data_IF_308216712216
#
_entry.id   IF_308216712216
#
_cell.length_a   1.000
_cell.length_b   1.000
_cell.length_c   1.000
_cell.angle_alpha   90.00
_cell.angle_beta   90.00
_cell.angle_gamma   90.00
#
_symmetry.space_group_name_H-M   'P 1'
#
loop_
_entity.id
_entity.type
_entity.pdbx_description
1 polymer ?
#
# COMPACT_ATOMS: atom_id res chain seq x y z
N UNK A 1 19.46 26.47 -60.52
CA UNK A 1 20.05 25.93 -59.47
C UNK A 1 19.77 26.86 -58.18
N UNK A 2 18.99 26.56 -57.33
CA UNK A 2 18.75 26.82 -55.66
C UNK A 2 19.56 26.24 -55.21
N UNK A 3 20.82 26.91 -54.57
CA UNK A 3 21.52 26.57 -53.50
C UNK A 3 21.58 26.22 -52.12
N UNK A 4 20.62 25.04 -51.81
CA UNK A 4 20.32 24.93 -50.05
C UNK A 4 21.43 24.89 -49.23
N UNK A 5 21.55 26.39 -49.00
CA UNK A 5 22.35 26.28 -47.55
C UNK A 5 22.38 25.91 -46.37
N UNK A 6 22.51 24.46 -46.00
CA UNK A 6 22.83 23.78 -45.26
C UNK A 6 23.52 24.23 -44.10
N UNK A 7 22.94 25.13 -43.27
CA UNK A 7 24.03 26.17 -42.18
C UNK A 7 23.93 24.66 -40.91
N UNK A 8 25.10 24.32 -41.22
CA UNK A 8 25.40 22.55 -40.01
C UNK A 8 25.45 23.90 -38.47
N UNK A 9 24.45 23.21 -37.43
CA UNK A 9 24.00 23.40 -36.35
C UNK A 9 25.74 23.51 -35.35
N UNK A 10 26.54 23.64 -35.23
CA UNK A 10 27.23 24.11 -34.31
C UNK A 10 27.20 23.40 -33.18
N UNK A 11 27.61 22.37 -33.10
CA UNK A 11 27.75 21.36 -31.27
C UNK A 11 28.54 22.49 -31.06
N UNK A 12 27.80 23.09 -29.47
CA UNK A 12 27.76 23.91 -28.65
C UNK A 12 28.78 22.89 -27.70
N UNK A 13 29.85 22.66 -27.42
CA UNK A 13 30.34 22.17 -25.97
C UNK A 13 30.08 22.95 -24.63
N UNK A 14 29.98 22.00 -23.34
CA UNK A 14 30.08 22.78 -21.79
C UNK A 14 31.20 23.47 -22.06
N UNK A 15 32.35 23.43 -22.54
CA UNK A 15 33.58 24.43 -22.48
C UNK A 15 33.34 25.78 -23.31
N UNK A 16 32.30 25.65 -24.23
CA UNK A 16 32.13 26.94 -25.00
C UNK A 16 31.18 27.66 -24.08
N UNK A 17 30.35 27.17 -23.09
CA UNK A 17 29.04 27.90 -22.39
C UNK A 17 29.89 28.43 -21.31
N UNK A 18 31.03 28.21 -20.64
CA UNK A 18 31.46 28.61 -18.98
C UNK A 18 32.48 29.19 -19.40
N UNK A 19 33.48 29.80 -20.76
CA UNK A 19 34.52 30.00 -21.11
C UNK A 19 35.46 30.74 -19.89
N UNK A 20 34.96 31.37 -19.31
CA UNK A 20 35.44 32.76 -18.06
C UNK A 20 34.45 33.12 -17.26
N UNK A 21 33.41 33.73 -18.06
CA UNK A 21 31.88 33.85 -17.53
C UNK A 21 30.57 34.09 -18.65
N UNK A 22 29.75 34.28 -17.60
CA UNK A 22 28.63 34.12 -18.77
C UNK A 22 27.39 35.25 -17.76
N UNK A 23 27.30 35.69 -18.86
CA UNK A 23 26.51 36.89 -18.56
C UNK A 23 24.66 36.59 -18.68
N UNK A 24 23.60 37.29 -17.81
CA UNK A 24 22.87 37.26 -17.76
C UNK A 24 22.09 38.89 -18.18
N UNK A 25 20.71 38.52 -18.59
CA UNK A 25 19.63 39.72 -18.58
C UNK A 25 18.34 38.95 -18.58
N UNK A 26 18.16 39.46 -17.31
CA UNK A 26 16.91 39.05 -16.64
C UNK A 26 15.98 39.79 -16.70
N UNK A 27 14.69 39.41 -17.27
CA UNK A 27 13.13 40.09 -17.40
C UNK A 27 12.37 39.62 -16.08
N UNK A 28 12.14 40.35 -14.72
CA UNK A 28 11.31 39.77 -13.24
C UNK A 28 10.14 40.82 -13.85
N UNK A 29 9.14 39.87 -14.21
CA UNK A 29 7.80 39.94 -14.62
C UNK A 29 6.99 39.74 -12.94
N UNK A 30 6.03 41.27 -12.09
CA UNK A 30 5.43 41.00 -11.05
C UNK A 30 3.95 41.29 -11.36
N UNK A 31 2.85 40.57 -11.11
CA UNK A 31 1.70 40.48 -11.13
C UNK A 31 0.92 41.71 -11.04
N UNK A 32 0.75 42.39 -12.14
CA UNK A 32 -0.05 43.51 -11.89
C UNK A 32 1.03 44.58 -12.16
N UNK A 33 2.15 44.62 -12.68
CA UNK A 33 2.49 45.21 -13.10
C UNK A 33 2.96 45.87 -14.74
N UNK A 34 3.00 46.58 -15.24
CA UNK A 34 2.68 46.96 -17.09
C UNK A 34 4.31 46.53 -17.64
N UNK A 35 5.14 47.02 -16.85
CA UNK A 35 6.91 47.02 -17.03
C UNK A 35 7.74 46.15 -16.22
N UNK A 36 8.56 45.23 -17.01
CA UNK A 36 9.30 44.73 -16.37
C UNK A 36 10.57 44.95 -15.25
N UNK A 37 10.65 44.36 -14.37
CA UNK A 37 12.08 44.44 -13.99
C UNK A 37 13.18 44.15 -14.51
N UNK A 38 14.24 45.02 -15.31
CA UNK A 38 15.56 44.55 -16.60
C UNK A 38 16.38 44.63 -15.22
N UNK A 39 17.75 43.18 -15.13
CA UNK A 39 18.24 43.48 -14.62
C UNK A 39 19.48 42.45 -15.15
N UNK A 40 20.92 42.95 -15.22
CA UNK A 40 21.80 42.20 -15.69
C UNK A 40 22.71 41.48 -15.01
N UNK A 41 23.40 40.32 -14.70
CA UNK A 41 24.53 39.88 -14.22
C UNK A 41 25.56 39.57 -14.74
N UNK A 42 26.92 38.86 -14.00
CA UNK A 42 27.48 37.99 -14.97
C UNK A 42 27.83 36.97 -13.64
N UNK A 43 27.97 35.99 -13.91
CA UNK A 43 28.65 34.55 -13.24
C UNK A 43 29.82 34.36 -14.01
N UNK A 44 30.68 34.22 -13.09
CA UNK A 44 31.90 33.59 -13.23
C UNK A 44 32.42 31.86 -12.99
N UNK A 45 33.54 31.53 -14.01
CA UNK A 45 33.93 30.09 -13.51
C UNK A 45 32.63 29.24 -14.17
N UNK A 46 33.15 27.83 -13.49
CA UNK A 46 31.80 26.33 -14.36
C UNK A 46 30.68 26.61 -13.35
N UNK A 47 30.39 27.73 -12.77
CA UNK A 47 29.50 27.90 -11.80
C UNK A 47 28.09 28.52 -12.32
N UNK A 48 28.49 28.68 -13.62
CA UNK A 48 27.16 29.16 -14.89
C UNK A 48 26.40 28.00 -15.48
N UNK A 49 27.25 26.98 -15.07
CA UNK A 49 25.76 25.42 -15.26
C UNK A 49 25.19 25.57 -14.30
N UNK A 50 25.44 25.88 -12.69
CA UNK A 50 24.52 25.51 -11.79
C UNK A 50 23.71 25.83 -11.48
N UNK A 51 22.36 25.43 -11.93
CA UNK A 51 20.62 26.19 -11.63
C UNK A 51 20.91 26.83 -9.88
N UNK A 52 21.40 26.36 -8.94
CA UNK A 52 21.41 27.01 -7.99
C UNK A 52 22.24 27.58 -7.71
N UNK A 53 23.36 27.85 -8.55
CA UNK A 53 24.13 29.22 -8.96
C UNK A 53 23.51 30.90 -9.17
N UNK A 54 22.44 30.31 -10.02
CA UNK A 54 21.55 31.14 -10.74
C UNK A 54 20.84 31.32 -9.84
N UNK A 55 19.73 30.88 -9.55
CA UNK A 55 19.05 31.40 -8.38
C UNK A 55 19.18 31.92 -6.86
N UNK A 56 20.21 31.71 -6.44
CA UNK A 56 20.99 32.12 -5.70
C UNK A 56 21.38 33.94 -5.90
N UNK A 57 21.67 34.12 -7.03
CA UNK A 57 22.54 35.23 -7.55
C UNK A 57 20.96 36.05 -8.16
N UNK A 58 19.72 35.40 -8.36
CA UNK A 58 18.21 35.99 -8.52
C UNK A 58 17.67 36.47 -7.69
N UNK A 59 18.20 35.78 -6.00
CA UNK A 59 17.66 36.32 -4.66
C UNK A 59 18.30 37.54 -4.13
N UNK A 60 19.76 37.56 -4.38
CA UNK A 60 20.99 38.40 -3.98
C UNK A 60 20.10 39.86 -4.52
N UNK A 61 20.14 39.39 -6.35
CA UNK A 61 19.78 40.50 -7.32
C UNK A 61 18.20 41.01 -6.82
N UNK A 62 17.56 41.00 -6.69
CA UNK A 62 15.99 40.66 -5.74
C UNK A 62 15.42 40.59 -5.13
N UNK A 63 15.73 41.38 -3.60
CA UNK A 63 15.50 41.24 -2.65
C UNK A 63 13.88 40.85 -2.39
N UNK A 64 12.90 41.09 -3.29
CA UNK A 64 11.59 40.33 -3.54
C UNK A 64 11.31 39.09 -3.34
N UNK A 65 12.20 38.15 -4.23
CA UNK A 65 11.69 37.29 -4.55
C UNK A 65 12.59 35.99 -3.23
N UNK A 66 13.54 36.97 -2.31
CA UNK A 66 13.59 36.01 -1.21
C UNK A 66 12.35 35.45 -0.46
N UNK A 67 12.90 34.19 -0.09
CA UNK A 67 11.77 33.66 0.77
C UNK A 67 10.82 33.42 -0.10
N UNK A 68 10.38 33.49 -1.11
CA UNK A 68 9.68 32.86 -2.63
C UNK A 68 9.73 31.87 -3.39
N UNK A 69 8.65 31.50 -3.31
CA UNK A 69 8.86 30.47 -4.75
C UNK A 69 8.39 30.95 -5.97
N UNK A 70 9.18 30.94 -6.60
CA UNK A 70 9.73 32.15 -8.24
C UNK A 70 10.22 30.61 -9.49
N UNK A 71 9.52 30.66 -10.17
CA UNK A 71 10.34 30.08 -11.84
C UNK A 71 10.75 31.11 -13.05
N UNK A 72 12.11 30.24 -13.03
CA UNK A 72 12.94 30.75 -14.40
C UNK A 72 12.49 29.93 -15.57
N UNK A 73 11.85 30.84 -16.51
CA UNK A 73 11.89 30.65 -17.98
C UNK A 73 12.63 31.31 -19.00
N UNK A 74 12.72 30.81 -20.13
CA UNK A 74 13.25 30.69 -21.28
C UNK A 74 12.49 30.94 -22.17
N UNK A 75 13.14 31.58 -23.72
CA UNK A 75 12.26 31.44 -24.74
C UNK A 75 13.40 30.84 -25.92
N UNK A 76 12.54 29.89 -26.38
CA UNK A 76 12.71 28.73 -27.30
C UNK A 76 12.98 29.60 -29.24
N UNK A 77 13.59 28.91 -29.85
CA UNK A 77 14.00 29.03 -31.30
C UNK A 77 11.91 29.67 -31.80
N UNK A 78 10.91 28.77 -31.30
CA UNK A 78 10.05 29.13 -31.42
C UNK A 78 9.08 29.97 -30.73
N UNK A 79 9.46 30.84 -29.69
CA UNK A 79 9.13 32.03 -29.03
C UNK A 79 8.20 30.93 -27.98
N UNK A 80 8.34 29.86 -27.72
CA UNK A 80 7.47 29.23 -26.53
C UNK A 80 8.20 29.54 -25.02
N UNK A 81 7.53 29.56 -24.20
CA UNK A 81 7.92 29.51 -22.60
C UNK A 81 8.49 28.76 -22.12
N UNK A 82 9.86 28.39 -21.74
CA UNK A 82 10.83 26.97 -21.66
C UNK A 82 10.70 27.04 -20.34
N UNK A 83 10.45 26.31 -18.92
CA UNK A 83 11.08 26.29 -17.54
C UNK A 83 12.29 25.78 -17.75
N UNK A 84 13.18 26.31 -16.80
CA UNK A 84 14.42 25.99 -16.18
C UNK A 84 14.04 25.59 -15.05
N UNK A 85 13.96 24.21 -14.70
CA UNK A 85 14.15 23.47 -13.37
C UNK A 85 15.21 22.97 -12.86
N UNK A 86 16.43 22.82 -13.34
CA UNK A 86 17.36 22.09 -12.88
C UNK A 86 18.82 22.75 -13.68
N UNK A 87 19.72 21.52 -13.49
CA UNK A 87 21.17 21.60 -14.15
C UNK A 87 20.82 21.57 -15.59
N UNK A 88 20.10 20.10 -16.19
CA UNK A 88 20.48 19.84 -17.16
C UNK A 88 19.55 20.72 -18.43
N UNK A 89 18.42 21.51 -17.90
CA UNK A 89 17.51 22.25 -18.34
C UNK A 89 18.10 23.53 -18.88
N UNK A 90 18.96 24.09 -17.60
CA UNK A 90 19.79 25.26 -18.02
C UNK A 90 20.77 25.03 -18.92
N UNK A 91 21.63 23.82 -18.98
CA UNK A 91 22.70 23.87 -19.97
C UNK A 91 21.81 23.59 -21.40
N UNK A 92 21.09 23.11 -21.63
CA UNK A 92 19.72 23.03 -22.72
C UNK A 92 19.57 24.45 -23.15
N UNK A 93 19.05 25.34 -22.38
CA UNK A 93 18.59 26.89 -22.67
C UNK A 93 19.86 27.50 -23.27
N UNK A 94 20.95 27.31 -22.05
CA UNK A 94 22.30 28.18 -22.93
C UNK A 94 22.75 27.32 -24.25
N UNK A 95 22.63 26.16 -24.49
CA UNK A 95 23.52 25.34 -25.62
C UNK A 95 22.62 26.61 -26.89
N UNK A 96 20.98 26.54 -27.05
CA UNK A 96 19.91 26.56 -27.70
C UNK A 96 19.88 28.60 -27.92
N UNK A 97 19.94 29.11 -27.05
CA UNK A 97 20.14 30.64 -27.05
C UNK A 97 21.13 31.08 -27.93
N UNK A 98 20.71 32.49 -28.23
CA UNK A 98 22.06 32.99 -29.32
C UNK A 98 23.58 33.63 -28.60
N UNK A 99 23.50 32.76 -27.62
CA UNK A 99 24.70 33.29 -26.86
C UNK A 99 24.60 34.43 -25.92
N UNK A 100 25.58 34.40 -25.27
CA UNK A 100 25.39 35.93 -24.02
C UNK A 100 25.22 37.16 -24.48
N UNK A 101 24.23 37.82 -24.21
CA UNK A 101 23.83 37.86 -22.61
C UNK A 101 22.46 36.86 -22.89
N UNK A 102 22.58 35.68 -21.66
CA UNK A 102 21.81 34.89 -21.99
C UNK A 102 20.13 35.74 -21.43
N UNK A 103 19.05 35.79 -22.13
CA UNK A 103 17.62 36.55 -21.70
C UNK A 103 17.23 35.50 -20.83
N UNK A 104 16.40 35.67 -19.88
CA UNK A 104 15.97 34.58 -18.55
C UNK A 104 14.90 35.24 -18.39
N UNK A 105 13.56 34.69 -18.02
CA UNK A 105 12.50 35.39 -17.63
C UNK A 105 12.17 34.81 -16.14
N UNK A 106 11.92 35.87 -14.77
CA UNK A 106 11.74 35.55 -14.06
C UNK A 106 10.51 35.80 -13.59
N UNK A 107 9.09 34.83 -12.90
CA UNK A 107 7.93 35.03 -12.58
C UNK A 107 7.94 34.63 -10.92
N UNK A 108 7.06 35.79 -10.35
CA UNK A 108 6.38 34.74 -8.95
C UNK A 108 5.72 34.18 -8.98
N UNK A 109 5.40 32.91 -8.17
CA UNK A 109 4.76 31.98 -8.06
C UNK A 109 4.73 30.52 -8.20
N UNK A 110 4.00 29.67 -7.63
CA UNK A 110 4.24 28.03 -8.05
C UNK A 110 3.50 28.13 -9.31
N UNK A 111 4.43 27.38 -10.61
CA UNK A 111 3.82 27.58 -11.49
C UNK A 111 3.67 25.87 -11.63
N UNK A 112 1.76 26.17 -11.41
CA UNK A 112 1.17 24.42 -11.70
C UNK A 112 1.60 24.44 -13.08
N UNK A 113 2.29 23.28 -13.43
CA UNK A 113 3.30 23.08 -14.52
C UNK A 113 1.88 23.33 -15.67
N UNK A 114 1.75 24.24 -16.28
CA UNK A 114 1.06 24.48 -17.53
C UNK A 114 1.20 23.86 -18.42
N UNK A 115 1.35 22.58 -19.02
CA UNK A 115 2.06 21.32 -19.87
C UNK A 115 1.22 22.02 -20.90
N UNK A 116 1.80 22.50 -21.78
CA UNK A 116 1.49 23.25 -23.49
C UNK A 116 0.42 22.32 -23.85
N UNK A 117 -1.10 23.03 -23.64
CA UNK A 117 -1.83 21.99 -24.52
C UNK A 117 -1.81 21.67 -26.04
N UNK A 118 -0.84 20.62 -26.25
CA UNK A 118 -1.06 19.75 -27.22
C UNK A 118 -2.30 19.10 -26.60
N UNK A 119 -2.77 18.85 -27.43
CA UNK A 119 -4.08 17.73 -27.31
C UNK A 119 -3.34 16.60 -26.77
N UNK A 120 -2.94 15.96 -26.19
CA UNK A 120 -2.39 14.81 -25.23
C UNK A 120 -3.78 14.10 -26.15
N UNK A 121 -3.08 13.51 -27.27
CA UNK A 121 -4.48 12.09 -27.67
C UNK A 121 -3.28 10.94 -26.54
N UNK A 122 -4.38 10.83 -25.38
CA UNK A 122 -4.47 10.04 -24.04
C UNK A 122 -3.36 8.71 -24.72
N UNK A 123 -2.32 8.53 -24.62
CA UNK A 123 -1.67 7.07 -25.50
C UNK A 123 -1.96 5.91 -25.38
N UNK A 124 -2.55 5.08 -26.26
CA UNK A 124 -3.20 3.61 -25.55
C UNK A 124 -2.66 3.08 -24.85
N UNK A 125 -1.17 3.08 -24.73
CA UNK A 125 -1.11 2.25 -22.95
C UNK A 125 -1.35 2.76 -21.74
N UNK A 126 -1.50 4.15 -21.56
CA UNK A 126 -2.59 4.81 -20.36
C UNK A 126 -3.43 4.98 -19.84
N UNK A 127 -4.09 3.81 -21.10
CA UNK A 127 -5.72 3.14 -20.73
C UNK A 127 -5.17 1.89 -20.82
N UNK A 128 -4.43 0.76 -21.44
CA UNK A 128 -3.78 -0.47 -20.70
C UNK A 128 -3.37 -0.22 -19.13
N UNK A 129 -3.15 0.52 -18.90
CA UNK A 129 -2.38 0.42 -17.46
C UNK A 129 -3.64 0.68 -16.98
N UNK A 130 -4.21 1.70 -16.54
CA UNK A 130 -5.89 1.73 -16.10
C UNK A 130 -6.16 0.79 -16.24
N UNK A 131 -6.71 0.12 -17.26
CA UNK A 131 -7.16 -1.38 -17.60
C UNK A 131 -6.43 -2.26 -16.33
N UNK A 132 -5.50 -2.28 -16.62
CA UNK A 132 -4.60 -3.61 -15.76
C UNK A 132 -4.80 -3.16 -14.17
N UNK A 133 -4.04 -2.00 -14.19
CA UNK A 133 -5.03 -1.70 -12.47
C UNK A 133 -5.77 -1.68 -12.25
N UNK A 134 -6.91 -1.21 -12.57
CA UNK A 134 -8.42 -1.85 -12.15
C UNK A 134 -8.55 -3.30 -12.05
N UNK A 135 -8.23 -4.46 -12.91
CA UNK A 135 -8.71 -5.48 -13.01
C UNK A 135 -7.49 -5.98 -11.95
N UNK A 136 -6.71 -5.31 -11.19
CA UNK A 136 -5.60 -5.64 -10.21
C UNK A 136 -6.30 -5.44 -8.68
N UNK A 137 -6.95 -4.09 -9.01
CA UNK A 137 -8.01 -3.54 -7.80
C UNK A 137 -8.88 -5.04 -7.09
N UNK A 138 -9.79 -5.14 -8.86
CA UNK A 138 -10.58 -6.20 -8.57
C UNK A 138 -10.69 -7.13 -8.33
N UNK A 139 -9.46 -7.55 -8.41
CA UNK A 139 -9.39 -9.05 -7.74
C UNK A 139 -8.50 -8.98 -6.59
N UNK A 140 -8.09 -8.20 -6.04
CA UNK A 140 -7.75 -8.03 -4.46
C UNK A 140 -9.14 -7.59 -3.87
N UNK A 141 -10.43 -7.02 -4.24
CA UNK A 141 -11.39 -7.56 -3.46
C UNK A 141 -12.02 -8.56 -3.45
N UNK A 142 -11.95 -9.69 -4.62
CA UNK A 142 -12.39 -10.77 -4.25
C UNK A 142 -11.41 -11.67 -3.45
N UNK A 143 -10.04 -11.38 -3.56
CA UNK A 143 -9.83 -12.14 -2.62
C UNK A 143 -10.14 -11.88 -1.18
N UNK A 144 -9.96 -10.58 -0.51
CA UNK A 144 -10.40 -10.28 0.50
C UNK A 144 -11.76 -10.61 0.76
N UNK A 145 -12.44 -10.96 -0.01
CA UNK A 145 -14.35 -10.84 0.22
C UNK A 145 -14.25 -12.59 0.77
N UNK A 146 -13.23 -13.75 -0.15
CA UNK A 146 -13.02 -15.03 0.23
C UNK A 146 -12.45 -14.82 1.81
N UNK A 147 -11.37 -14.06 2.33
CA UNK A 147 -10.53 -14.37 3.59
C UNK A 147 -11.72 -13.99 4.03
N UNK A 148 -12.18 -13.13 4.00
CA UNK A 148 -13.74 -12.53 5.19
C UNK A 148 -14.80 -13.49 4.91
N UNK A 149 -15.17 -14.79 4.12
CA UNK A 149 -16.24 -15.63 4.25
C UNK A 149 -15.65 -16.88 4.93
N UNK A 150 -13.94 -17.20 4.92
CA UNK A 150 -14.06 -18.12 5.78
C UNK A 150 -13.23 -17.82 6.99
N UNK A 151 -13.27 -16.88 7.52
CA UNK A 151 -12.96 -16.19 8.66
C UNK A 151 -14.52 -16.61 9.41
N UNK A 152 -15.29 -15.93 8.78
CA UNK A 152 -16.35 -16.14 9.33
C UNK A 152 -17.14 -17.51 9.98
N UNK A 153 -16.75 -18.55 8.68
CA UNK A 153 -17.20 -19.57 9.17
C UNK A 153 -16.39 -20.42 9.64
N UNK A 154 -14.93 -19.91 10.15
CA UNK A 154 -14.19 -20.73 11.31
C UNK A 154 -15.08 -20.03 12.85
N UNK A 155 -15.10 -18.87 12.61
CA UNK A 155 -15.94 -18.22 14.01
C UNK A 155 -16.84 -18.66 14.48
N UNK A 156 -17.83 -19.26 13.23
CA UNK A 156 -19.20 -19.90 13.18
C UNK A 156 -18.97 -21.00 13.90
N UNK A 157 -17.64 -21.97 13.81
CA UNK A 157 -17.56 -23.47 14.24
C UNK A 157 -16.86 -23.08 15.75
N UNK A 158 -16.44 -22.39 15.87
CA UNK A 158 -15.85 -21.70 17.08
C UNK A 158 -16.72 -21.60 18.32
N UNK A 159 -18.30 -20.87 17.94
CA UNK A 159 -18.94 -20.51 18.54
C UNK A 159 -19.81 -22.14 18.81
N UNK A 160 -20.25 -23.13 18.05
CA UNK A 160 -20.69 -24.22 18.16
C UNK A 160 -19.87 -25.06 19.30
N UNK A 161 -18.52 -25.14 18.84
CA UNK A 161 -17.44 -25.60 20.07
C UNK A 161 -17.94 -24.79 21.36
N UNK A 162 -18.05 -24.04 21.52
CA UNK A 162 -18.10 -23.25 23.11
C UNK A 162 -19.46 -23.42 23.56
N UNK A 163 -20.44 -23.66 22.60
CA UNK A 163 -21.58 -23.86 23.13
C UNK A 163 -22.09 -25.25 23.25
N UNK A 164 -21.00 -26.21 22.57
CA UNK A 164 -20.68 -27.81 23.08
C UNK A 164 -20.05 -28.31 24.92
N UNK A 165 -19.16 -27.48 24.88
CA UNK A 165 -18.14 -26.81 26.36
C UNK A 165 -19.49 -26.07 26.82
N UNK A 166 -20.22 -25.09 27.23
CA UNK A 166 -21.00 -24.93 27.80
C UNK A 166 -21.81 -26.14 28.28
N UNK A 167 -22.63 -26.77 27.56
CA UNK A 167 -23.61 -27.75 27.51
C UNK A 167 -22.97 -28.75 28.68
N UNK A 168 -21.83 -29.54 28.18
CA UNK A 168 -21.31 -30.48 28.67
C UNK A 168 -20.71 -29.73 30.09
N UNK A 169 -20.17 -28.57 30.34
CA UNK A 169 -19.83 -27.96 32.00
C UNK A 169 -21.35 -27.97 32.91
N UNK A 170 -22.59 -27.82 32.19
CA UNK A 170 -23.65 -27.68 33.10
C UNK A 170 -24.23 -28.88 33.45
N UNK A 171 -23.87 -29.97 32.41
CA UNK A 171 -23.96 -31.33 32.29
C UNK A 171 -23.37 -32.10 33.95
N UNK A 172 -21.87 -31.43 33.72
CA UNK A 172 -21.22 -32.05 35.27
C UNK A 172 -21.61 -31.83 36.16
N UNK A 173 -21.91 -30.32 36.43
CA UNK A 173 -22.25 -29.34 37.52
C UNK A 173 -23.82 -29.59 38.07
N UNK A 174 -24.51 -30.51 37.17
CA UNK A 174 -25.92 -31.14 37.69
C UNK A 174 -25.58 -32.00 37.98
N UNK A 175 -24.30 -33.68 37.72
CA UNK A 175 -24.06 -34.45 38.61
C UNK A 175 -23.41 -34.22 39.38
N UNK A 176 -22.45 -33.01 39.96
CA UNK A 176 -21.84 -32.78 41.12
C UNK A 176 -22.85 -32.56 42.23
N UNK A 177 -23.51 -31.37 41.69
CA UNK A 177 -24.52 -31.14 42.72
C UNK A 177 -25.55 -31.99 42.83
N UNK A 178 -26.09 -33.21 42.06
CA UNK A 178 -26.72 -34.45 42.48
C UNK A 178 -26.33 -35.03 43.71
N UNK A 179 -24.81 -35.13 43.15
CA UNK A 179 -24.36 -36.43 44.87
C UNK A 179 -24.09 -35.66 46.15
N UNK A 180 -23.84 -34.41 45.76
CA UNK A 180 -23.58 -33.60 47.31
C UNK A 180 -25.01 -33.57 48.15
N UNK A 181 -26.28 -33.84 47.58
CA UNK A 181 -27.70 -33.97 48.14
C UNK A 181 -28.17 -35.25 48.25
N UNK A 182 -27.55 -35.99 48.70
CA UNK A 182 -27.29 -37.42 48.91
C UNK A 182 -26.60 -38.04 49.23
N UNK A 183 -26.25 -38.25 50.49
CA UNK A 183 -25.22 -39.03 51.72
C UNK A 183 -25.46 -39.50 52.94
N UNK A 184 -25.97 -40.15 54.04
CA UNK A 184 -26.17 -41.65 53.64
C UNK A 184 -27.80 -42.09 53.87
N UNK A 185 -28.15 -42.96 52.89
CA UNK A 185 -28.77 -43.91 53.32
C UNK A 185 -28.94 -45.25 52.71
N UNK A 186 -28.81 -46.50 53.51
CA UNK A 186 -28.00 -47.62 52.40
C UNK A 186 -29.50 -47.85 51.53
N UNK A 187 -28.67 -49.26 50.43
CA UNK A 187 -29.73 -49.59 49.66
C UNK A 187 -30.52 -49.32 48.43
N UNK A 188 -30.35 -49.33 47.14
CA UNK A 188 -30.98 -49.85 46.25
C UNK A 188 -30.48 -49.47 44.58
N UNK A 189 -30.07 -51.05 43.92
CA UNK A 189 -30.02 -50.92 42.57
C UNK A 189 -30.59 -49.93 41.80
N UNK A 190 -29.60 -48.97 41.16
CA UNK A 190 -30.07 -48.13 39.81
C UNK A 190 -29.73 -48.66 38.63
N UNK A 191 -30.86 -49.48 37.62
CA UNK A 191 -30.62 -50.23 36.60
C UNK A 191 -30.08 -49.87 35.52
N UNK A 192 -29.10 -50.53 34.58
CA UNK A 192 -28.73 -49.87 33.61
C UNK A 192 -29.27 -49.11 32.32
N UNK A 193 -30.29 -49.25 32.23
CA UNK A 193 -31.01 -48.67 31.56
C UNK A 193 -31.50 -47.03 31.45
N UNK A 194 -31.22 -46.19 32.44
CA UNK A 194 -31.72 -44.75 32.28
C UNK A 194 -30.02 -44.07 31.78
N UNK A 195 -29.20 -44.72 31.16
CA UNK A 195 -27.87 -43.90 31.11
C UNK A 195 -27.96 -44.01 29.55
N UNK A 196 -28.80 -45.31 29.08
CA UNK A 196 -28.72 -45.24 27.39
C UNK A 196 -29.70 -44.23 26.64
N UNK A 197 -30.36 -43.68 27.15
CA UNK A 197 -31.59 -42.85 26.88
C UNK A 197 -31.19 -41.35 26.91
N UNK A 198 -30.18 -41.21 28.16
CA UNK A 198 -29.27 -39.81 27.93
C UNK A 198 -28.35 -39.90 26.76
N UNK A 199 -27.84 -40.73 26.27
CA UNK A 199 -27.04 -40.54 25.05
C UNK A 199 -28.14 -40.45 23.63
N UNK A 200 -28.57 -40.34 23.80
CA UNK A 200 -29.96 -40.59 22.64
C UNK A 200 -30.20 -38.83 22.41
N UNK A 201 -30.13 -37.87 23.46
CA UNK A 201 -30.43 -36.35 23.20
C UNK A 201 -29.54 -36.12 23.21
N UNK A 202 -27.98 -36.42 22.44
CA UNK A 202 -27.02 -35.85 22.29
C UNK A 202 -26.39 -35.49 20.76
N UNK A 203 -27.68 -36.60 20.25
CA UNK A 203 -27.76 -36.24 18.48
C UNK A 203 -26.65 -36.69 17.68
N UNK A 204 -25.87 -37.26 18.15
CA UNK A 204 -24.81 -37.61 17.39
C UNK A 204 -24.58 -39.49 16.33
N UNK A 205 -24.66 -38.79 15.58
CA UNK A 205 -24.76 -40.26 14.32
C UNK A 205 -23.41 -41.31 15.42
N UNK A 206 -23.93 -42.61 15.34
CA UNK A 206 -23.34 -43.61 16.22
C UNK A 206 -22.66 -44.14 14.77
N UNK A 207 -21.46 -44.57 14.07
CA UNK A 207 -21.43 -45.73 13.13
C UNK A 207 -21.48 -47.20 13.64
N UNK A 208 -22.12 -47.85 13.47
CA UNK A 208 -22.04 -48.91 14.20
C UNK A 208 -20.89 -49.59 14.54
N UNK A 209 -20.80 -50.02 15.68
CA UNK A 209 -19.69 -51.41 16.29
C UNK A 209 -20.63 -51.90 17.19
N UNK A 210 -21.44 -52.88 16.81
CA UNK A 210 -22.06 -53.81 17.95
C UNK A 210 -20.70 -55.00 18.46
N UNK A 211 -20.75 -54.72 19.99
CA UNK A 211 -19.46 -55.66 20.78
C UNK A 211 -20.51 -55.95 21.93
N UNK A 212 -20.19 -57.68 22.31
CA UNK A 212 -20.82 -58.32 22.77
C UNK A 212 -20.07 -57.67 24.44
N UNK A 213 -21.39 -57.55 25.58
CA UNK A 213 -20.37 -57.36 27.14
C UNK A 213 -20.32 -58.18 27.41
N UNK A 214 -19.08 -58.55 28.50
CA UNK A 214 -18.76 -59.47 29.39
C UNK A 214 -18.39 -58.45 30.55
N UNK A 215 -19.59 -59.31 31.78
CA UNK A 215 -19.32 -58.53 33.03
C UNK A 215 -18.21 -58.70 34.00
N UNK A 216 -17.15 -57.56 34.01
CA UNK A 216 -16.44 -57.95 34.85
C UNK A 216 -15.21 -56.31 34.56
N UNK A 217 -15.92 -55.28 34.94
CA UNK A 217 -14.82 -54.24 34.54
C UNK A 217 -15.11 -52.57 34.83
N UNK A 218 -16.47 -52.57 35.20
CA UNK A 218 -17.63 -51.82 34.55
C UNK A 218 -16.89 -50.30 34.71
N UNK A 219 -16.15 -49.93 35.89
CA UNK A 219 -16.50 -48.76 36.53
C UNK A 219 -15.01 -47.93 35.96
N UNK A 220 -13.62 -48.42 35.87
CA UNK A 220 -12.65 -47.97 35.40
C UNK A 220 -12.27 -48.58 33.61
N UNK A 221 -13.22 -48.98 33.17
CA UNK A 221 -13.03 -49.16 31.50
C UNK A 221 -13.94 -47.52 31.13
N UNK A 222 -14.71 -47.42 31.87
CA UNK A 222 -15.83 -45.36 31.38
C UNK A 222 -14.81 -44.92 31.50
N UNK A 223 -14.59 -44.76 32.63
CA UNK A 223 -13.37 -43.33 32.55
C UNK A 223 -11.80 -43.38 31.98
N UNK A 224 -11.62 -44.75 31.48
CA UNK A 224 -10.53 -44.78 30.46
C UNK A 224 -11.07 -44.93 28.98
N UNK A 225 -12.50 -44.61 28.83
CA UNK A 225 -12.98 -44.20 27.44
C UNK A 225 -13.50 -42.78 27.41
N UNK A 226 -13.70 -42.36 28.50
CA UNK A 226 -14.24 -40.75 28.39
C UNK A 226 -12.44 -39.95 27.99
N UNK A 227 -11.62 -40.96 28.60
CA UNK A 227 -10.23 -40.06 28.62
C UNK A 227 -9.57 -40.11 27.09
N UNK A 228 -9.85 -40.80 26.70
CA UNK A 228 -9.49 -41.63 25.52
C UNK A 228 -10.37 -40.75 24.34
N UNK A 229 -11.21 -40.35 24.38
CA UNK A 229 -12.38 -39.43 23.51
C UNK A 229 -11.92 -38.09 24.04
N UNK A 230 -11.78 -37.42 25.11
CA UNK A 230 -11.13 -36.39 25.30
C UNK A 230 -9.84 -36.12 24.41
N UNK A 231 -9.07 -37.16 24.70
CA UNK A 231 -7.60 -36.79 23.89
C UNK A 231 -7.71 -36.80 22.87
N UNK A 232 -8.56 -37.59 22.08
CA UNK A 232 -8.84 -37.70 20.55
C UNK A 232 -9.38 -37.01 19.69
N UNK A 233 -10.34 -36.10 21.05
CA UNK A 233 -10.73 -34.73 20.54
C UNK A 233 -9.68 -33.29 20.24
N UNK A 234 -8.52 -33.62 21.42
CA UNK A 234 -7.80 -32.54 21.48
C UNK A 234 -6.77 -32.35 20.58
N UNK A 235 -6.11 -33.99 20.33
CA UNK A 235 -5.72 -34.09 19.29
C UNK A 235 -6.13 -33.56 17.91
N UNK A 236 -7.30 -33.95 17.26
CA UNK A 236 -8.46 -33.23 16.54
C UNK A 236 -8.24 -31.51 16.11
N UNK A 237 -8.22 -31.37 17.15
CA UNK A 237 -8.11 -29.80 17.50
C UNK A 237 -7.09 -29.19 16.89
N UNK A 238 -5.62 -30.09 17.86
CA UNK A 238 -4.19 -29.35 17.07
C UNK A 238 -3.69 -29.62 16.05
N UNK A 239 -4.38 -30.81 15.23
CA UNK A 239 -3.97 -31.02 13.77
C UNK A 239 -4.35 -29.82 12.97
N UNK A 240 -6.06 -29.10 13.46
CA UNK A 240 -6.51 -28.18 12.67
C UNK A 240 -5.84 -27.01 12.65
N UNK A 241 -5.16 -26.77 13.75
CA UNK A 241 -4.52 -25.56 13.85
C UNK A 241 -3.28 -25.74 13.89
N UNK A 242 -2.50 -26.99 13.37
CA UNK A 242 -1.23 -27.05 12.68
C UNK A 242 -1.27 -26.92 11.22
N UNK A 243 -2.47 -27.79 10.43
CA UNK A 243 -2.76 -27.15 9.03
C UNK A 243 -2.55 -25.79 9.08
N UNK A 244 -3.89 -24.86 9.57
CA UNK A 244 -4.18 -23.59 9.14
C UNK A 244 -2.67 -22.49 8.98
N UNK A 245 -1.51 -23.36 9.88
CA UNK A 245 0.15 -22.32 9.82
C UNK A 245 0.70 -22.72 8.89
N UNK A 246 0.32 -23.35 8.01
CA UNK A 246 1.14 -23.70 6.52
C UNK A 246 0.39 -23.75 5.52
N UNK A 247 -0.39 -23.07 5.44
CA UNK A 247 -1.25 -22.58 4.33
C UNK A 247 -1.45 -21.28 3.89
N UNK A 248 0.24 -20.34 4.86
CA UNK A 248 0.60 -18.90 4.20
C UNK A 248 1.57 -19.32 3.34
#
# INVERSE_FOLDING_TARGET
>A
MLEAKQKRKRVVLKSDICNMSTAYKVFLHEEGEEVDEIRRFVIHDDACTSFVCVQKKLEDMYPKLKDKTFVVTWKDDANDMVTIANDEDLILALTEMSGPPYNIYVRKGVVKPKVPSRRRTVPEWENIIKEQVQKAVDQKDILLEQVIQERDALRRDLDRAGQTIDRQQTFIENIVGSQQKSRPLNSLGIQSDDLNNALSILGAPVPGTTFQTDKGGLEHNKSVQLQRFLISNIDLILQRRQRAKFAH
#
